data_IF_744944194068
#
_entry.id   IF_744944194068
#
_cell.length_a   1.000
_cell.length_b   1.000
_cell.length_c   1.000
_cell.angle_alpha   90.00
_cell.angle_beta   90.00
_cell.angle_gamma   90.00
#
_symmetry.space_group_name_H-M   'P 1'
#
loop_
_entity.id
_entity.type
_entity.pdbx_description
1 polymer ?
#
# COMPACT_ATOMS: atom_id res chain seq x y z
N UNK A 1 49.14 -51.10 -87.53
CA UNK A 1 48.95 -51.17 -86.24
C UNK A 1 47.54 -50.36 -85.71
N UNK A 2 46.94 -50.79 -84.98
CA UNK A 2 45.58 -49.83 -84.80
C UNK A 2 45.73 -49.92 -83.16
N UNK A 3 45.49 -48.69 -82.81
CA UNK A 3 45.44 -48.43 -81.40
C UNK A 3 44.19 -47.86 -80.84
N UNK A 4 43.49 -48.96 -79.89
CA UNK A 4 42.14 -48.38 -79.07
C UNK A 4 41.98 -48.30 -77.77
N UNK A 5 42.03 -46.77 -77.91
CA UNK A 5 41.84 -45.94 -76.61
C UNK A 5 41.31 -46.05 -75.66
N UNK A 6 40.61 -46.60 -74.92
CA UNK A 6 39.52 -47.23 -73.86
C UNK A 6 39.81 -46.10 -72.84
N UNK A 7 38.42 -44.98 -72.97
CA UNK A 7 38.01 -43.93 -72.15
C UNK A 7 37.23 -44.25 -71.15
N UNK A 8 37.77 -44.61 -70.03
CA UNK A 8 36.74 -44.83 -68.68
C UNK A 8 36.37 -43.99 -68.33
N UNK A 9 35.00 -43.92 -68.41
CA UNK A 9 34.47 -42.62 -68.35
C UNK A 9 34.10 -43.49 -66.12
N UNK A 10 34.78 -42.86 -65.39
CA UNK A 10 34.48 -43.31 -63.61
C UNK A 10 33.49 -42.33 -63.25
N UNK A 11 32.17 -42.71 -63.19
CA UNK A 11 31.08 -42.72 -62.95
C UNK A 11 31.07 -42.04 -61.04
N UNK A 12 31.39 -41.02 -60.63
CA UNK A 12 31.41 -40.69 -59.61
C UNK A 12 29.41 -41.04 -58.89
N UNK A 13 29.33 -42.27 -58.47
CA UNK A 13 28.32 -42.35 -57.52
C UNK A 13 28.75 -41.43 -56.43
N UNK A 14 28.16 -40.34 -55.72
CA UNK A 14 27.86 -39.43 -55.07
C UNK A 14 26.86 -40.60 -53.75
N UNK A 15 28.00 -40.88 -52.83
CA UNK A 15 26.72 -41.14 -52.08
C UNK A 15 25.74 -40.81 -51.25
N UNK A 16 24.82 -40.75 -51.61
CA UNK A 16 23.20 -40.16 -51.13
C UNK A 16 22.96 -40.82 -50.22
N UNK A 17 23.44 -40.15 -48.87
CA UNK A 17 23.34 -40.53 -47.62
C UNK A 17 21.98 -39.80 -47.61
N UNK A 18 21.07 -40.20 -46.54
CA UNK A 18 20.06 -39.91 -46.03
C UNK A 18 20.63 -38.95 -44.99
N UNK A 19 20.71 -37.97 -45.55
CA UNK A 19 20.96 -36.78 -44.39
C UNK A 19 19.70 -36.25 -43.88
N UNK A 20 19.52 -36.64 -42.44
CA UNK A 20 18.21 -36.55 -41.29
C UNK A 20 18.20 -34.59 -41.61
N UNK A 21 16.74 -34.30 -41.97
CA UNK A 21 16.13 -32.91 -42.46
C UNK A 21 16.46 -32.06 -41.23
N UNK A 22 17.10 -31.47 -40.92
CA UNK A 22 17.87 -30.39 -39.94
C UNK A 22 16.17 -29.59 -39.47
N UNK A 23 16.55 -28.90 -38.08
CA UNK A 23 15.32 -28.26 -37.34
C UNK A 23 15.22 -26.79 -38.03
N UNK A 24 13.94 -26.53 -38.12
CA UNK A 24 13.41 -25.04 -39.04
C UNK A 24 13.20 -23.77 -38.02
N UNK A 25 13.39 -22.72 -38.18
CA UNK A 25 12.89 -21.56 -37.42
C UNK A 25 13.68 -21.43 -36.14
N UNK A 26 15.24 -21.98 -36.03
CA UNK A 26 15.70 -21.97 -34.82
C UNK A 26 15.73 -20.42 -34.14
N UNK A 27 15.49 -19.72 -33.07
CA UNK A 27 15.63 -18.92 -32.35
C UNK A 27 15.78 -19.11 -31.30
N UNK A 28 16.66 -17.90 -30.53
CA UNK A 28 17.65 -17.59 -29.19
C UNK A 28 16.31 -16.45 -28.39
N UNK A 29 15.85 -16.95 -27.61
CA UNK A 29 14.94 -15.58 -26.88
C UNK A 29 15.48 -15.32 -25.56
N UNK A 30 15.12 -14.15 -25.21
CA UNK A 30 15.29 -14.09 -23.15
C UNK A 30 14.25 -13.38 -22.91
N UNK A 31 13.90 -13.81 -21.78
CA UNK A 31 12.84 -13.49 -20.57
C UNK A 31 13.48 -13.42 -19.48
N UNK A 32 13.86 -12.21 -18.75
CA UNK A 32 14.24 -12.11 -17.07
C UNK A 32 15.63 -12.72 -17.04
N UNK A 33 16.40 -12.42 -18.09
CA UNK A 33 17.45 -13.28 -18.58
C UNK A 33 17.58 -14.60 -18.50
N UNK A 34 16.47 -15.07 -19.17
CA UNK A 34 15.94 -16.79 -18.86
C UNK A 34 16.27 -16.83 -20.76
N UNK A 35 17.69 -17.42 -20.58
CA UNK A 35 17.83 -17.65 -22.16
C UNK A 35 17.70 -19.39 -22.59
N UNK A 36 16.64 -19.32 -23.69
CA UNK A 36 15.80 -20.60 -24.11
C UNK A 36 16.46 -20.55 -25.64
N UNK A 37 16.43 -21.69 -25.79
CA UNK A 37 16.77 -21.73 -27.87
C UNK A 37 15.30 -22.87 -28.30
N UNK A 38 14.71 -22.52 -29.21
CA UNK A 38 13.39 -22.50 -29.68
C UNK A 38 13.47 -23.04 -30.84
N UNK A 39 12.88 -24.15 -31.62
CA UNK A 39 12.74 -24.70 -32.95
C UNK A 39 11.50 -24.92 -33.38
N UNK A 40 11.75 -25.25 -34.45
CA UNK A 40 10.50 -26.01 -34.88
C UNK A 40 11.04 -27.02 -35.68
N UNK A 41 10.02 -28.51 -35.34
CA UNK A 41 10.56 -30.05 -35.42
C UNK A 41 10.58 -29.93 -37.23
N UNK A 42 11.25 -30.99 -37.91
CA UNK A 42 11.70 -31.12 -39.33
C UNK A 42 10.13 -31.34 -39.62
N UNK A 43 9.45 -31.06 -40.90
CA UNK A 43 8.50 -31.39 -41.72
C UNK A 43 8.58 -32.94 -42.37
N UNK A 44 7.53 -33.75 -42.23
CA UNK A 44 7.79 -34.95 -43.03
C UNK A 44 8.29 -35.99 -42.34
N UNK A 45 8.99 -36.23 -41.25
CA UNK A 45 9.55 -37.29 -40.72
C UNK A 45 8.29 -37.49 -39.56
N UNK A 46 7.80 -39.06 -39.37
CA UNK A 46 7.10 -40.08 -38.74
C UNK A 46 7.67 -40.42 -37.71
N UNK A 47 9.11 -40.28 -36.89
CA UNK A 47 10.19 -41.08 -36.37
C UNK A 47 10.00 -40.35 -34.97
N UNK A 48 10.53 -41.19 -34.10
CA UNK A 48 11.20 -40.50 -32.43
C UNK A 48 12.68 -39.40 -32.39
N UNK A 49 12.39 -38.48 -33.40
CA UNK A 49 13.08 -37.32 -33.70
C UNK A 49 13.68 -36.88 -32.70
N UNK A 50 14.89 -37.00 -31.86
CA UNK A 50 15.72 -36.25 -30.64
C UNK A 50 16.44 -35.19 -31.44
N UNK A 51 16.83 -34.14 -30.25
CA UNK A 51 17.67 -32.96 -30.50
C UNK A 51 18.81 -32.88 -29.23
N UNK A 52 19.81 -32.31 -30.36
CA UNK A 52 21.03 -31.99 -29.09
C UNK A 52 20.87 -30.34 -29.81
N UNK A 53 21.67 -29.30 -28.26
CA UNK A 53 21.16 -28.37 -28.37
C UNK A 53 22.43 -28.01 -27.69
N UNK A 54 23.15 -26.67 -28.36
CA UNK A 54 24.56 -26.19 -27.94
C UNK A 54 24.65 -24.64 -27.92
N UNK A 55 25.57 -23.90 -27.17
CA UNK A 55 25.62 -22.61 -27.36
C UNK A 55 26.75 -22.32 -26.50
N UNK A 56 26.88 -21.11 -27.58
CA UNK A 56 28.25 -20.20 -27.08
C UNK A 56 28.29 -18.76 -26.78
N UNK A 57 29.42 -17.70 -26.41
CA UNK A 57 29.38 -16.64 -26.76
C UNK A 57 29.80 -15.84 -27.53
N UNK A 58 30.18 -14.66 -28.25
CA UNK A 58 30.71 -14.48 -28.80
C UNK A 58 32.17 -14.97 -29.50
N UNK A 59 32.70 -14.90 -27.77
CA UNK A 59 34.18 -15.07 -28.04
C UNK A 59 34.77 -16.96 -27.76
N UNK A 60 33.44 -17.74 -27.35
CA UNK A 60 33.61 -18.75 -26.80
C UNK A 60 33.37 -20.06 -27.77
N UNK A 61 33.98 -21.12 -27.31
CA UNK A 61 33.84 -22.82 -28.03
C UNK A 61 32.40 -23.05 -27.78
N UNK A 62 31.64 -23.69 -28.41
CA UNK A 62 30.43 -24.06 -28.03
C UNK A 62 30.47 -24.97 -27.05
N UNK A 63 29.78 -25.11 -25.85
CA UNK A 63 28.92 -25.31 -24.88
C UNK A 63 27.96 -26.04 -25.03
N UNK A 64 28.02 -27.58 -24.38
CA UNK A 64 27.04 -28.32 -24.21
C UNK A 64 25.26 -27.94 -23.71
N UNK A 65 24.26 -27.74 -24.30
CA UNK A 65 23.44 -27.70 -23.76
C UNK A 65 22.26 -28.70 -23.42
N UNK A 66 21.20 -28.86 -24.04
CA UNK A 66 20.08 -30.07 -24.01
C UNK A 66 20.92 -31.28 -24.62
N UNK A 67 21.01 -32.50 -24.45
CA UNK A 67 21.26 -33.14 -24.96
C UNK A 67 20.38 -34.54 -25.10
N UNK A 68 20.27 -34.77 -26.38
CA UNK A 68 18.90 -36.00 -26.73
C UNK A 68 17.87 -36.02 -26.07
N UNK A 69 16.99 -34.83 -26.39
CA UNK A 69 16.01 -34.56 -25.65
C UNK A 69 15.06 -34.74 -26.98
N UNK A 70 13.32 -34.93 -26.53
CA UNK A 70 11.91 -34.40 -27.67
C UNK A 70 11.97 -33.12 -27.78
N UNK A 71 11.79 -32.83 -26.61
CA UNK A 71 11.53 -31.17 -26.51
C UNK A 71 11.96 -30.67 -27.59
N UNK A 72 10.94 -28.85 -28.38
CA UNK A 72 11.60 -28.22 -29.16
C UNK A 72 11.98 -26.93 -28.76
N UNK A 73 12.18 -27.14 -27.18
CA UNK A 73 13.00 -26.32 -26.73
C UNK A 73 14.16 -26.56 -25.81
N UNK A 74 15.01 -25.68 -25.53
CA UNK A 74 16.14 -25.58 -24.58
C UNK A 74 16.25 -24.87 -23.71
N UNK A 75 16.16 -24.92 -22.09
CA UNK A 75 16.22 -23.40 -21.40
C UNK A 75 18.03 -24.15 -20.83
N UNK A 76 19.28 -22.74 -21.63
CA UNK A 76 20.19 -22.77 -21.53
C UNK A 76 20.71 -22.38 -20.54
N UNK A 77 19.88 -21.52 -19.46
CA UNK A 77 20.18 -20.54 -18.18
C UNK A 77 20.47 -21.80 -16.38
N UNK A 78 19.30 -22.46 -17.19
CA UNK A 78 19.59 -23.77 -15.85
C UNK A 78 20.67 -24.69 -15.92
N UNK A 79 21.18 -24.81 -17.41
CA UNK A 79 21.73 -25.72 -17.57
C UNK A 79 23.76 -25.40 -16.98
N UNK A 80 23.85 -24.30 -16.17
CA UNK A 80 24.96 -23.95 -15.52
C UNK A 80 25.35 -24.29 -14.48
N UNK A 81 25.53 -25.64 -15.05
CA UNK A 81 26.58 -26.18 -14.08
C UNK A 81 27.74 -26.31 -13.55
N UNK A 82 28.41 -25.55 -14.02
CA UNK A 82 30.00 -24.49 -14.73
C UNK A 82 30.24 -23.64 -14.39
N UNK A 83 31.64 -23.07 -14.23
CA UNK A 83 31.83 -22.03 -13.97
C UNK A 83 32.38 -21.94 -15.45
N UNK A 84 32.72 -22.72 -16.77
CA UNK A 84 33.28 -22.36 -18.11
C UNK A 84 32.49 -22.59 -18.57
N UNK A 85 31.20 -23.09 -18.26
CA UNK A 85 29.62 -22.36 -18.74
C UNK A 85 28.54 -21.65 -19.06
N UNK A 86 29.27 -20.60 -17.88
CA UNK A 86 28.30 -19.44 -16.93
C UNK A 86 27.90 -18.52 -17.74
N UNK A 87 26.84 -17.69 -18.02
CA UNK A 87 25.54 -17.40 -18.98
C UNK A 87 26.20 -15.68 -17.99
N UNK A 88 26.77 -14.52 -18.58
CA UNK A 88 26.53 -13.39 -17.94
C UNK A 88 25.63 -12.38 -18.93
N UNK A 89 25.40 -11.66 -17.81
CA UNK A 89 23.94 -10.52 -18.08
C UNK A 89 24.68 -9.96 -19.25
N UNK A 90 25.76 -9.52 -19.66
CA UNK A 90 26.26 -8.68 -20.32
C UNK A 90 26.99 -9.46 -22.06
N UNK A 91 26.71 -11.03 -21.84
CA UNK A 91 27.32 -11.74 -23.02
C UNK A 91 26.22 -11.63 -24.12
N UNK A 92 26.80 -11.82 -25.05
CA UNK A 92 26.34 -12.42 -26.21
C UNK A 92 26.42 -13.41 -26.56
N UNK A 93 25.24 -14.29 -27.36
CA UNK A 93 25.28 -15.47 -27.29
C UNK A 93 24.54 -16.04 -28.48
N UNK A 94 25.34 -17.57 -29.07
CA UNK A 94 24.42 -18.18 -30.04
C UNK A 94 24.30 -19.42 -29.43
N UNK A 95 23.17 -19.71 -30.13
CA UNK A 95 22.64 -20.97 -29.94
C UNK A 95 22.41 -21.77 -30.99
N UNK A 96 22.82 -23.68 -31.17
CA UNK A 96 22.57 -24.03 -32.58
C UNK A 96 21.44 -25.23 -31.70
N UNK A 97 21.48 -25.99 -33.07
CA UNK A 97 20.45 -27.48 -32.69
C UNK A 97 20.58 -27.97 -34.07
N UNK A 98 20.63 -29.64 -33.95
CA UNK A 98 20.63 -30.85 -34.68
C UNK A 98 19.82 -31.48 -34.48
N UNK A 99 19.00 -32.26 -35.34
CA UNK A 99 17.91 -33.15 -34.91
C UNK A 99 18.83 -35.03 -35.54
N UNK A 100 18.19 -35.77 -34.48
CA UNK A 100 18.79 -37.32 -34.45
C UNK A 100 17.81 -37.97 -34.93
N UNK A 101 17.89 -38.87 -35.29
CA UNK A 101 16.78 -40.25 -36.06
C UNK A 101 18.13 -41.41 -35.80
N UNK A 102 17.37 -42.03 -34.77
CA UNK A 102 18.20 -43.47 -34.74
C UNK A 102 19.93 -42.86 -34.71
N UNK A 103 20.42 -43.10 -35.35
CA UNK A 103 21.76 -43.06 -35.43
C UNK A 103 22.36 -42.05 -36.59
N UNK A 104 21.59 -41.63 -37.55
CA UNK A 104 21.65 -40.78 -38.13
C UNK A 104 21.16 -38.77 -37.58
N UNK A 105 22.15 -37.81 -38.17
CA UNK A 105 22.18 -36.59 -37.66
C UNK A 105 21.64 -36.02 -38.41
N UNK A 106 21.04 -34.85 -38.27
CA UNK A 106 21.15 -33.64 -39.36
C UNK A 106 22.44 -32.63 -39.15
N UNK A 107 22.91 -32.11 -40.21
CA UNK A 107 23.43 -30.33 -40.20
C UNK A 107 22.96 -29.93 -39.09
N UNK A 108 24.10 -29.19 -38.17
CA UNK A 108 23.87 -27.92 -37.27
C UNK A 108 22.98 -26.69 -38.11
N UNK A 109 21.75 -26.21 -37.17
CA UNK A 109 21.57 -24.75 -37.48
C UNK A 109 21.85 -24.16 -36.29
N UNK A 110 22.47 -22.99 -36.26
CA UNK A 110 22.50 -21.82 -35.73
C UNK A 110 21.36 -20.88 -35.81
N UNK A 111 21.06 -20.47 -34.87
CA UNK A 111 20.24 -19.12 -34.49
C UNK A 111 20.90 -17.80 -34.71
N UNK A 112 20.13 -16.55 -34.85
CA UNK A 112 20.66 -15.12 -34.90
C UNK A 112 21.52 -15.05 -33.73
N UNK A 113 22.30 -14.38 -33.08
CA UNK A 113 23.10 -14.39 -32.14
C UNK A 113 22.27 -12.98 -31.12
N UNK A 114 22.22 -13.18 -30.14
CA UNK A 114 21.37 -12.31 -28.90
C UNK A 114 21.91 -11.58 -27.72
N UNK A 115 22.34 -10.38 -28.11
CA UNK A 115 22.66 -9.66 -26.73
C UNK A 115 22.09 -9.85 -25.54
N UNK A 116 22.56 -10.32 -24.16
CA UNK A 116 21.43 -10.68 -23.04
C UNK A 116 21.28 -9.20 -22.27
N UNK A 117 21.71 -8.45 -22.23
CA UNK A 117 21.23 -6.99 -21.45
C UNK A 117 20.63 -6.34 -22.40
N UNK A 118 20.76 -6.05 -23.40
CA UNK A 118 19.58 -5.52 -24.44
C UNK A 118 18.48 -6.05 -25.30
N UNK A 119 18.64 -7.05 -25.44
CA UNK A 119 17.19 -8.29 -25.57
C UNK A 119 16.54 -8.79 -25.22
N UNK A 120 16.61 -8.71 -23.86
CA UNK A 120 16.38 -9.50 -23.04
C UNK A 120 14.37 -8.75 -22.89
N UNK A 121 13.87 -9.43 -23.02
CA UNK A 121 12.12 -9.11 -22.71
C UNK A 121 12.58 -9.09 -20.79
N UNK A 122 12.33 -8.44 -20.49
CA UNK A 122 12.01 -7.66 -18.74
C UNK A 122 10.59 -8.22 -18.51
N UNK A 123 10.13 -8.70 -17.88
CA UNK A 123 9.27 -8.93 -17.08
C UNK A 123 8.17 -7.95 -16.13
N UNK A 124 6.71 -7.77 -15.66
CA UNK A 124 6.28 -6.50 -15.09
C UNK A 124 6.93 -6.80 -13.60
N UNK A 125 6.76 -5.53 -13.26
CA UNK A 125 6.90 -5.44 -11.83
C UNK A 125 5.86 -5.75 -11.04
N UNK A 126 6.20 -6.41 -9.54
CA UNK A 126 4.86 -6.68 -8.70
C UNK A 126 4.51 -5.04 -8.09
N UNK A 127 2.71 -4.95 -8.48
CA UNK A 127 3.25 -3.90 -7.51
C UNK A 127 1.92 -3.92 -6.50
N UNK A 128 2.17 -3.61 -5.23
CA UNK A 128 1.31 -3.11 -4.03
C UNK A 128 1.21 -1.98 -3.89
N UNK A 129 -0.45 -1.79 -3.32
CA UNK A 129 -0.64 -0.54 -2.85
C UNK A 129 -1.47 -0.51 -1.28
N UNK A 130 -1.17 0.45 -0.60
CA UNK A 130 -0.91 0.38 1.30
C UNK A 130 -1.97 2.02 0.92
N UNK A 131 -3.60 1.64 0.98
CA UNK A 131 -4.68 3.33 1.21
C UNK A 131 -4.02 3.73 2.93
N UNK A 132 -4.77 5.08 2.80
CA UNK A 132 -4.59 6.22 3.51
C UNK A 132 -5.43 7.06 3.32
N UNK A 133 -5.42 8.30 4.27
CA UNK A 133 -5.50 9.36 3.38
C UNK A 133 -4.87 9.63 2.31
N UNK A 134 -4.04 8.96 1.50
CA UNK A 134 -3.07 9.02 0.31
C UNK A 134 -3.13 7.47 -0.50
N UNK A 135 -2.29 7.06 -1.39
CA UNK A 135 -2.26 5.66 -1.93
C UNK A 135 -0.89 5.50 -1.65
N UNK A 136 0.07 4.55 -1.30
CA UNK A 136 1.55 4.46 -1.07
C UNK A 136 1.59 3.21 -2.25
N UNK A 137 1.93 3.44 -3.16
CA UNK A 137 2.47 2.47 -4.60
C UNK A 137 4.31 1.66 -3.87
N UNK A 138 3.95 0.49 -3.66
CA UNK A 138 5.17 -0.18 -3.43
C UNK A 138 5.36 -1.18 -4.41
N UNK A 139 6.50 -1.08 -4.86
CA UNK A 139 6.95 -1.54 -6.48
C UNK A 139 8.27 -2.77 -5.87
N UNK A 140 8.09 -4.41 -6.31
CA UNK A 140 8.73 -5.16 -6.41
C UNK A 140 9.37 -5.44 -7.85
N UNK A 141 10.90 -5.55 -7.92
CA UNK A 141 11.34 -5.28 -9.65
C UNK A 141 11.36 -7.12 -9.55
N UNK A 142 11.01 -7.39 -11.00
CA UNK A 142 10.97 -8.92 -11.01
C UNK A 142 12.25 -9.79 -10.62
N UNK A 143 12.46 -11.34 -10.57
CA UNK A 143 13.65 -11.47 -10.48
C UNK A 143 13.71 -12.48 -11.56
N UNK A 144 15.55 -11.83 -12.31
CA UNK A 144 15.86 -12.16 -13.14
C UNK A 144 16.23 -13.47 -13.26
N UNK A 145 16.44 -14.46 -13.84
CA UNK A 145 17.21 -15.91 -13.52
C UNK A 145 18.94 -15.96 -13.29
N UNK A 146 19.79 -14.79 -13.70
CA UNK A 146 21.12 -14.92 -13.88
C UNK A 146 21.40 -13.70 -12.64
N UNK A 147 20.97 -12.71 -12.57
CA UNK A 147 21.92 -11.59 -12.27
C UNK A 147 20.35 -10.65 -11.57
N UNK A 148 20.85 -9.86 -10.78
CA UNK A 148 19.47 -8.52 -10.38
C UNK A 148 19.15 -7.77 -11.03
N UNK A 149 18.23 -6.96 -11.67
CA UNK A 149 17.79 -5.82 -12.08
C UNK A 149 18.77 -4.79 -11.97
N UNK A 150 19.18 -4.38 -10.61
CA UNK A 150 19.66 -2.89 -10.25
C UNK A 150 21.20 -3.66 -10.43
N UNK A 151 21.62 -4.51 -10.51
CA UNK A 151 23.31 -4.93 -10.86
C UNK A 151 23.51 -5.07 -12.48
N UNK A 152 22.37 -5.68 -13.45
CA UNK A 152 22.48 -5.19 -14.68
C UNK A 152 22.47 -3.66 -15.46
N UNK A 153 21.50 -3.12 -15.16
CA UNK A 153 21.23 -1.88 -15.27
C UNK A 153 21.67 -1.11 -14.16
N UNK A 154 22.27 0.02 -14.46
CA UNK A 154 23.09 0.86 -13.51
C UNK A 154 21.78 2.15 -13.26
N UNK A 155 20.82 2.45 -14.03
CA UNK A 155 19.83 3.14 -14.22
C UNK A 155 18.69 2.57 -14.38
N UNK A 156 17.24 1.93 -13.32
CA UNK A 156 16.22 1.94 -13.71
C UNK A 156 15.58 3.01 -13.04
N UNK A 157 14.35 3.09 -13.68
CA UNK A 157 13.29 4.19 -13.62
C UNK A 157 12.02 3.34 -13.49
N UNK A 158 10.72 3.84 -13.28
CA UNK A 158 9.81 3.65 -13.16
C UNK A 158 8.50 4.39 -13.65
N UNK A 159 7.91 4.08 -14.45
CA UNK A 159 6.81 5.15 -15.21
C UNK A 159 5.22 4.42 -14.25
N UNK A 160 4.86 5.23 -13.59
CA UNK A 160 3.72 5.16 -13.14
C UNK A 160 2.80 5.95 -13.43
N UNK A 161 1.63 4.91 -14.11
CA UNK A 161 0.27 5.74 -14.31
C UNK A 161 -0.64 5.19 -13.54
N UNK A 162 -1.48 6.18 -13.13
CA UNK A 162 -2.54 5.60 -12.31
C UNK A 162 -3.76 6.57 -12.36
N UNK A 163 -5.35 6.27 -12.38
CA UNK A 163 -6.79 6.58 -12.66
C UNK A 163 -7.68 6.52 -11.85
N UNK A 164 -8.24 6.82 -11.92
CA UNK A 164 -10.06 6.85 -11.08
C UNK A 164 -10.58 5.28 -11.84
N UNK A 165 -11.24 4.65 -11.02
CA UNK A 165 -11.65 3.44 -11.53
C UNK A 165 -12.64 3.58 -13.00
N UNK A 166 -12.78 2.93 -14.07
CA UNK A 166 -13.68 3.21 -15.15
C UNK A 166 -13.09 4.52 -16.09
N UNK A 167 -11.75 5.43 -15.17
CA UNK A 167 -11.62 6.70 -16.37
C UNK A 167 -10.14 7.03 -16.60
N UNK A 168 -10.06 5.42 -17.93
CA UNK A 168 -8.53 5.07 -17.83
C UNK A 168 -7.66 6.55 -18.54
N UNK A 169 -8.59 6.87 -19.47
CA UNK A 169 -8.42 7.85 -20.58
C UNK A 169 -8.44 8.76 -19.89
N UNK A 170 -8.38 9.67 -18.65
CA UNK A 170 -7.85 10.78 -17.99
C UNK A 170 -6.88 10.24 -17.02
N UNK A 171 -5.85 9.28 -17.49
CA UNK A 171 -4.75 8.74 -16.37
C UNK A 171 -3.33 9.51 -16.34
N UNK A 172 -3.00 10.04 -15.01
CA UNK A 172 -2.29 11.01 -14.98
C UNK A 172 -0.81 9.55 -14.32
N UNK A 173 0.45 10.30 -14.97
CA UNK A 173 1.79 9.59 -14.95
C UNK A 173 2.54 10.59 -14.12
N UNK A 174 3.39 9.61 -13.32
CA UNK A 174 4.60 9.56 -12.37
C UNK A 174 6.34 9.09 -13.32
N UNK A 175 6.45 9.96 -14.59
CA UNK A 175 7.53 9.26 -15.15
C UNK A 175 8.53 9.46 -14.33
N UNK A 176 10.08 8.62 -14.41
CA UNK A 176 10.85 8.68 -14.50
C UNK A 176 11.54 8.41 -12.76
N UNK A 177 10.41 7.86 -12.25
CA UNK A 177 11.13 7.68 -10.76
C UNK A 177 12.27 6.68 -10.43
N UNK A 178 12.90 6.98 -9.66
CA UNK A 178 13.74 6.04 -8.90
C UNK A 178 13.73 5.49 -7.50
N UNK A 179 12.76 5.63 -7.62
CA UNK A 179 12.35 4.75 -5.88
C UNK A 179 11.14 4.38 -5.97
N UNK A 180 11.41 2.96 -5.49
CA UNK A 180 10.36 1.68 -5.56
C UNK A 180 9.54 1.58 -4.23
N UNK A 181 9.07 2.90 -4.00
CA UNK A 181 7.73 3.47 -3.10
C UNK A 181 7.52 4.71 -2.83
N UNK A 182 6.38 5.24 -4.10
CA UNK A 182 5.97 6.82 -4.44
C UNK A 182 4.22 6.59 -3.59
N UNK A 183 4.15 8.02 -2.85
CA UNK A 183 2.88 8.13 -2.62
C UNK A 183 2.47 9.27 -3.96
N UNK A 184 1.16 8.74 -3.99
CA UNK A 184 0.03 9.30 -5.25
C UNK A 184 -0.46 10.50 -4.51
N UNK A 185 -0.07 12.06 -5.28
CA UNK A 185 -0.90 13.14 -4.91
C UNK A 185 -2.46 13.42 -5.66
N UNK A 186 -2.55 14.60 -5.14
CA UNK A 186 -4.32 15.13 -5.65
C UNK A 186 -5.29 13.56 -5.74
N UNK A 187 -5.36 13.18 -5.31
CA UNK A 187 -6.42 11.90 -4.72
C UNK A 187 -7.44 12.49 -4.27
N UNK A 188 -8.77 12.27 -5.12
CA UNK A 188 -10.59 12.48 -4.22
C UNK A 188 -10.42 11.66 -2.90
N UNK A 189 -11.18 11.99 -2.24
CA UNK A 189 -11.32 11.00 -0.91
C UNK A 189 -12.49 10.01 -1.46
N UNK A 190 -12.87 9.04 -0.58
CA UNK A 190 -13.88 7.84 -0.79
C UNK A 190 -13.34 7.54 -2.48
N UNK A 191 -12.69 7.56 -2.94
CA UNK A 191 -12.26 7.01 -4.44
C UNK A 191 -11.29 5.80 -4.82
N UNK A 192 -11.86 4.61 -5.63
CA UNK A 192 -11.55 4.20 -6.19
C UNK A 192 -9.93 4.10 -7.58
N UNK A 193 -8.90 4.22 -7.16
CA UNK A 193 -7.60 4.64 -8.16
C UNK A 193 -6.76 2.96 -8.84
N UNK A 194 -6.70 2.57 -9.58
CA UNK A 194 -6.33 2.19 -10.25
C UNK A 194 -4.90 2.10 -10.55
N UNK A 195 -3.98 1.86 -10.33
CA UNK A 195 -2.47 1.55 -10.61
C UNK A 195 -1.50 1.01 -11.64
N UNK A 196 -1.01 1.14 -12.34
CA UNK A 196 0.06 0.30 -13.64
C UNK A 196 1.44 1.08 -13.36
N UNK A 197 2.00 -0.18 -13.48
CA UNK A 197 4.09 0.24 -13.58
C UNK A 197 4.30 -0.40 -14.54
N UNK A 198 5.54 0.43 -15.22
CA UNK A 198 6.33 0.14 -16.03
C UNK A 198 8.03 0.35 -16.04
N UNK A 199 8.89 -0.83 -15.80
CA UNK A 199 9.88 0.22 -16.30
C UNK A 199 10.30 0.29 -17.04
N UNK A 200 11.52 1.26 -16.86
CA UNK A 200 12.38 1.73 -18.04
C UNK A 200 13.46 1.47 -17.90
N UNK A 201 14.72 0.75 -18.75
CA UNK A 201 15.85 0.93 -18.39
C UNK A 201 16.11 1.78 -19.93
N UNK A 202 17.96 2.10 -19.27
CA UNK A 202 18.64 3.01 -20.68
C UNK A 202 19.24 2.45 -22.09
N UNK A 203 18.92 0.94 -22.32
CA UNK A 203 19.93 0.17 -22.86
C UNK A 203 18.90 -1.19 -23.49
N UNK A 204 17.79 -1.47 -22.64
CA UNK A 204 16.91 -2.17 -23.54
C UNK A 204 15.08 -1.45 -23.70
N UNK A 205 14.81 -2.50 -24.29
CA UNK A 205 13.57 -2.08 -24.18
C UNK A 205 12.68 -1.76 -22.83
N UNK A 206 11.11 -0.92 -22.98
CA UNK A 206 10.73 -1.06 -21.74
C UNK A 206 10.17 -2.04 -21.33
N UNK A 207 9.83 -2.40 -19.48
CA UNK A 207 9.58 -4.13 -19.79
C UNK A 207 7.92 -3.77 -19.74
N UNK A 208 7.48 -5.45 -19.29
CA UNK A 208 5.91 -5.35 -19.74
C UNK A 208 5.19 -4.28 -18.00
N UNK A 209 4.23 -4.44 -18.82
CA UNK A 209 3.44 -3.66 -17.90
C UNK A 209 2.89 -4.41 -17.00
N UNK A 210 3.08 -3.50 -15.30
CA UNK A 210 2.00 -4.91 -14.11
C UNK A 210 0.60 -5.03 -14.76
N UNK A 211 -0.11 -5.79 -14.66
CA UNK A 211 -1.09 -6.15 -14.18
C UNK A 211 -1.72 -4.48 -13.46
N UNK A 212 -2.95 -3.74 -13.70
CA UNK A 212 -3.79 -2.28 -12.98
C UNK A 212 -3.83 -3.29 -11.11
N UNK A 213 -3.67 -3.01 -10.41
CA UNK A 213 -4.42 -2.98 -9.04
C UNK A 213 -4.46 -1.74 -8.67
N UNK A 214 -5.46 -1.95 -7.94
CA UNK A 214 -7.14 -0.59 -7.61
C UNK A 214 -7.03 -0.95 -6.03
N UNK A 215 -7.28 0.08 -5.34
CA UNK A 215 -7.04 0.56 -4.46
C UNK A 215 -8.26 1.83 -3.76
N UNK A 216 -8.91 1.87 -2.90
CA UNK A 216 -9.42 2.68 -2.09
C UNK A 216 -8.74 3.58 -1.75
N UNK A 217 -9.38 5.24 -1.57
CA UNK A 217 -8.41 6.06 -0.86
C UNK A 217 -10.26 6.23 0.44
N UNK A 218 -8.98 6.39 1.52
CA UNK A 218 -10.14 6.92 3.08
C UNK A 218 -11.49 7.78 2.95
N UNK A 219 -12.18 7.91 3.16
CA UNK A 219 -13.00 8.78 3.47
C UNK A 219 -12.10 10.22 4.00
N UNK A 220 -12.89 11.38 3.70
CA UNK A 220 -12.11 12.77 4.18
C UNK A 220 -12.87 13.01 5.18
N UNK A 221 -11.81 12.60 6.32
CA UNK A 221 -12.16 12.94 7.69
C UNK A 221 -11.93 14.53 7.57
N UNK A 222 -13.43 14.98 7.98
CA UNK A 222 -12.91 17.06 8.33
C UNK A 222 -11.78 17.37 9.10
N UNK A 223 -10.93 18.17 8.52
CA UNK A 223 -9.85 18.63 9.62
C UNK A 223 -10.08 18.78 10.56
N UNK A 224 -9.76 18.22 11.88
CA UNK A 224 -10.02 18.50 12.86
C UNK A 224 -10.45 19.52 13.60
N UNK A 225 -9.15 20.24 13.31
CA UNK A 225 -9.21 21.99 13.33
C UNK A 225 -10.51 22.72 12.69
N UNK A 226 -10.85 22.54 11.53
CA UNK A 226 -12.41 23.34 11.41
C UNK A 226 -13.36 22.91 12.43
N UNK A 227 -13.48 21.70 13.00
CA UNK A 227 -13.87 21.50 14.58
C UNK A 227 -13.69 21.98 15.50
N UNK A 228 -12.47 21.98 15.83
CA UNK A 228 -11.99 23.08 17.03
C UNK A 228 -12.25 24.45 16.72
N UNK A 229 -12.46 25.13 15.26
CA UNK A 229 -12.27 26.26 15.30
C UNK A 229 -13.83 26.98 15.28
N UNK A 230 -14.84 25.66 14.78
CA UNK A 230 -15.98 26.12 15.13
C UNK A 230 -16.58 26.34 16.27
N UNK A 231 -16.27 25.22 16.97
CA UNK A 231 -16.54 25.16 18.17
C UNK A 231 -16.12 26.60 19.44
N UNK A 232 -14.64 26.67 19.05
CA UNK A 232 -14.01 28.34 19.61
C UNK A 232 -15.08 29.04 19.32
N UNK A 233 -15.64 29.16 18.19
CA UNK A 233 -16.23 30.36 17.84
C UNK A 233 -17.42 30.43 18.37
N UNK A 234 -18.41 29.45 18.77
CA UNK A 234 -19.42 28.94 19.67
C UNK A 234 -19.36 29.30 20.22
N UNK A 235 -18.26 28.77 21.89
CA UNK A 235 -18.29 29.19 22.86
C UNK A 235 -17.83 31.09 22.61
N UNK A 236 -17.28 31.77 22.14
CA UNK A 236 -16.85 33.09 21.93
C UNK A 236 -18.31 33.80 22.24
N UNK A 237 -18.91 33.08 21.33
CA UNK A 237 -20.42 33.67 20.81
C UNK A 237 -20.96 33.45 22.40
N UNK A 238 -21.27 32.42 23.22
CA UNK A 238 -21.89 31.78 23.73
C UNK A 238 -21.92 33.00 24.79
N UNK A 239 -19.94 33.04 25.46
CA UNK A 239 -19.53 34.11 26.38
C UNK A 239 -20.24 35.64 26.44
N UNK A 240 -20.23 36.07 24.65
CA UNK A 240 -20.35 37.31 24.53
C UNK A 240 -22.31 37.63 25.32
N UNK A 241 -22.77 36.58 24.69
CA UNK A 241 -24.24 36.48 25.35
C UNK A 241 -24.61 36.77 26.76
N UNK A 242 -23.50 35.73 27.23
CA UNK A 242 -23.75 35.93 28.46
C UNK A 242 -22.89 37.09 29.62
N UNK A 243 -21.84 37.93 28.57
CA UNK A 243 -21.68 39.15 28.77
C UNK A 243 -22.52 40.35 28.89
N UNK A 244 -23.34 40.48 27.71
CA UNK A 244 -24.67 41.18 27.18
C UNK A 244 -25.40 41.18 28.07
N UNK A 245 -26.00 39.64 28.40
CA UNK A 245 -27.54 39.30 29.07
C UNK A 245 -26.88 39.76 30.62
N UNK A 246 -25.70 39.66 31.39
CA UNK A 246 -24.99 40.02 32.68
C UNK A 246 -25.52 41.66 32.73
N UNK A 247 -24.65 42.42 31.51
CA UNK A 247 -25.16 43.78 31.61
C UNK A 247 -26.40 44.36 31.47
N UNK A 248 -26.60 43.82 30.59
CA UNK A 248 -28.34 44.20 30.26
C UNK A 248 -28.85 44.08 31.40
N UNK A 249 -28.72 42.92 32.50
CA UNK A 249 -29.56 42.24 33.72
C UNK A 249 -29.84 43.69 34.63
N UNK A 250 -29.12 44.14 34.63
CA UNK A 250 -29.03 45.65 35.84
C UNK A 250 -30.52 46.96 34.50
N UNK A 251 -30.58 46.84 33.30
CA UNK A 251 -31.77 47.79 32.75
C UNK A 251 -32.52 47.09 32.41
N UNK A 252 -32.98 45.35 32.13
CA UNK A 252 -34.00 44.94 32.02
C UNK A 252 -34.38 44.09 33.22
N UNK A 253 -34.25 44.39 34.41
CA UNK A 253 -34.57 44.73 35.66
C UNK A 253 -35.45 46.20 36.04
N UNK A 254 -34.64 47.04 35.67
CA UNK A 254 -34.95 48.43 36.27
C UNK A 254 -36.59 48.44 34.74
N UNK A 255 -36.54 47.51 34.03
CA UNK A 255 -37.57 47.77 32.96
C UNK A 255 -38.81 46.17 33.38
N UNK A 256 -38.61 45.35 33.87
CA UNK A 256 -39.38 44.05 34.48
C UNK A 256 -39.91 44.82 36.46
N UNK A 257 -39.01 45.23 36.76
CA UNK A 257 -39.44 46.22 38.16
C UNK A 257 -39.26 47.64 37.83
N UNK A 258 -39.61 48.63 38.18
CA UNK A 258 -39.37 49.78 38.30
C UNK A 258 -39.46 49.99 39.61
N UNK A 259 -38.17 50.84 40.08
CA UNK A 259 -38.06 51.05 41.79
C UNK A 259 -39.89 52.15 42.04
N UNK A 260 -40.46 51.55 42.62
CA UNK A 260 -41.73 52.36 43.42
C UNK A 260 -41.12 53.19 44.28
N UNK A 261 -40.78 54.08 44.20
CA UNK A 261 -40.91 55.19 45.16
C UNK A 261 -42.50 55.25 45.99
N UNK A 262 -42.67 54.42 46.72
CA UNK A 262 -43.75 54.74 47.53
C UNK A 262 -43.98 55.87 48.11
N UNK A 263 -45.29 56.90 47.79
CA UNK A 263 -45.05 58.50 47.80
C UNK A 263 -45.28 58.57 49.69
N UNK A 264 -44.89 59.71 50.09
CA UNK A 264 -44.41 59.30 51.63
C UNK A 264 -45.95 59.67 52.42
N UNK A 265 -47.33 60.26 51.87
CA UNK A 265 -48.00 60.17 52.15
C UNK A 265 -48.58 58.27 52.46
N UNK A 266 -48.86 57.12 51.98
CA UNK A 266 -48.33 56.38 52.40
C UNK A 266 -47.68 55.79 53.90
N UNK A 267 -46.75 56.18 53.66
CA UNK A 267 -45.86 55.86 54.81
C UNK A 267 -46.41 56.73 56.27
N UNK A 268 -46.84 58.05 55.86
CA UNK A 268 -47.96 58.59 57.27
C UNK A 268 -48.74 57.57 57.94
N UNK A 269 -49.61 56.82 56.82
CA UNK A 269 -50.13 56.06 57.18
C UNK A 269 -50.54 54.84 57.65
N UNK A 270 -49.24 54.26 57.47
CA UNK A 270 -48.97 53.14 58.11
C UNK A 270 -47.95 53.01 59.32
N UNK A 271 -47.46 54.80 59.47
CA UNK A 271 -47.02 54.67 60.90
C UNK A 271 -48.08 55.40 61.90
N UNK A 272 -49.13 55.50 62.10
CA UNK A 272 -50.03 55.98 63.03
C UNK A 272 -50.88 54.87 63.21
N UNK A 273 -51.12 54.47 64.97
CA UNK A 273 -51.21 53.23 65.22
C UNK A 273 -52.88 53.10 65.28
N UNK A 274 -53.32 52.51 64.85
CA UNK A 274 -54.38 52.15 64.17
C UNK A 274 -55.55 51.81 65.71
N UNK A 275 -56.24 53.06 65.67
CA UNK A 275 -57.74 53.15 66.80
C UNK A 275 -58.77 52.45 66.30
N UNK A 276 -58.41 51.32 65.71
CA UNK A 276 -60.00 50.82 65.25
C UNK A 276 -60.11 49.64 66.26
N UNK A 277 -61.17 49.00 66.73
CA UNK A 277 -61.94 47.81 67.66
C UNK A 277 -61.69 46.48 67.13
N UNK A 278 -61.65 46.15 66.27
CA UNK A 278 -61.51 44.96 64.84
C UNK A 278 -60.02 44.31 65.36
N UNK A 279 -59.32 44.78 65.38
CA UNK A 279 -57.48 44.35 65.93
C UNK A 279 -57.50 44.10 67.24
N UNK A 280 -58.35 44.06 68.11
CA UNK A 280 -58.38 44.01 69.53
C UNK A 280 -59.08 42.34 69.72
N UNK A 281 -59.99 41.89 68.84
CA UNK A 281 -60.93 41.66 68.80
C UNK A 281 -60.38 39.86 67.92
N UNK A 282 -59.30 39.86 67.32
CA UNK A 282 -58.90 38.95 66.70
C UNK A 282 -57.58 38.58 67.94
N UNK A 283 -57.27 39.21 68.96
CA UNK A 283 -56.47 38.53 69.85
C UNK A 283 -56.88 38.06 71.03
N UNK A 284 -58.24 37.66 71.04
CA UNK A 284 -58.77 36.64 71.93
C UNK A 284 -58.51 35.07 71.39
N UNK A 285 -57.85 34.54 71.74
CA UNK A 285 -58.51 33.12 72.01
C UNK A 285 -59.83 32.11 71.99
N UNK A 286 -59.65 31.25 71.02
CA UNK A 286 -60.95 30.48 70.92
C UNK A 286 -60.37 29.24 71.63
N UNK A 287 -61.30 29.06 72.51
CA UNK A 287 -61.47 27.85 73.49
C UNK A 287 -62.16 26.34 72.77
N UNK A 288 -61.33 25.84 72.10
CA UNK A 288 -62.29 24.45 71.81
C UNK A 288 -61.34 23.04 71.73
N UNK A 289 -60.77 22.87 73.15
CA UNK A 289 -60.68 21.11 73.27
C UNK A 289 -60.06 20.64 71.61
N UNK A 290 -58.34 20.30 71.98
CA UNK A 290 -57.63 19.26 71.24
C UNK A 290 -57.84 18.29 71.64
N UNK A 291 -58.12 16.64 70.89
CA UNK A 291 -58.19 15.69 70.99
C UNK A 291 -56.92 15.22 71.17
N UNK A 292 -55.62 14.87 71.98
CA UNK A 292 -54.23 14.11 71.41
C UNK A 292 -54.30 12.53 71.57
N UNK A 293 -53.88 11.97 70.27
CA UNK A 293 -53.79 10.43 70.55
C UNK A 293 -52.04 11.10 71.25
N UNK A 294 -51.75 9.59 71.82
CA UNK A 294 -50.74 9.47 72.78
C UNK A 294 -49.63 8.66 71.75
N UNK A 295 -48.54 9.54 71.55
CA UNK A 295 -47.52 8.79 71.19
C UNK A 295 -46.55 8.35 71.96
N UNK A 296 -45.94 7.39 72.02
CA UNK A 296 -45.06 6.77 72.94
C UNK A 296 -43.85 6.24 72.30
N UNK A 297 -42.57 6.54 72.67
CA UNK A 297 -41.32 6.42 72.27
C UNK A 297 -40.54 6.07 73.49
N UNK A 298 -40.24 4.70 73.02
CA UNK A 298 -39.49 3.76 74.04
C UNK A 298 -38.13 3.62 73.10
N UNK A 299 -37.35 4.43 73.72
CA UNK A 299 -35.84 4.56 73.52
C UNK A 299 -35.54 2.72 74.06
N UNK A 300 -34.37 2.56 73.48
CA UNK A 300 -33.26 1.23 74.00
C UNK A 300 -32.26 1.51 73.71
N UNK A 301 -31.42 1.65 75.23
CA UNK A 301 -30.13 2.01 75.53
C UNK A 301 -28.85 0.36 75.38
N UNK A 302 -27.88 0.94 75.09
CA UNK A 302 -26.89 -0.07 75.44
C UNK A 302 -25.20 0.32 75.07
N UNK A 303 -24.39 1.14 76.18
CA UNK A 303 -23.40 1.11 76.08
C UNK A 303 -22.25 1.39 75.01
N UNK A 304 -21.30 2.98 74.89
CA UNK A 304 -20.34 2.89 76.15
C UNK A 304 -19.11 1.87 75.43
N UNK A 305 -18.06 1.79 75.54
CA UNK A 305 -16.75 2.91 75.57
C UNK A 305 -16.19 3.71 74.19
N UNK A 306 -15.81 5.03 74.51
CA UNK A 306 -15.01 5.57 75.82
C UNK A 306 -13.43 5.54 75.81
N UNK A 307 -12.27 5.96 75.98
CA UNK A 307 -12.10 7.39 75.38
C UNK A 307 -11.46 7.67 74.37
N UNK A 308 -10.65 8.87 73.61
CA UNK A 308 -10.61 9.70 74.36
C UNK A 308 -10.22 10.68 72.39
N UNK A 309 -10.13 12.23 72.84
CA UNK A 309 -9.64 13.03 71.99
C UNK A 309 -8.00 13.85 72.90
N UNK A 310 -7.24 14.26 71.96
CA UNK A 310 -6.29 15.28 72.78
C UNK A 310 -5.19 15.17 71.56
N UNK A 311 -4.91 16.97 70.69
CA UNK A 311 -4.35 17.80 70.04
C UNK A 311 -2.66 18.02 70.68
N UNK A 312 -1.68 17.78 70.01
CA UNK A 312 -0.50 17.92 70.33
C UNK A 312 0.17 18.56 69.26
N UNK A 313 0.35 19.58 69.78
CA UNK A 313 1.41 20.58 68.82
C UNK A 313 3.21 20.23 69.63
N UNK A 314 4.00 19.93 68.84
CA UNK A 314 5.14 20.57 69.09
C UNK A 314 6.04 20.19 68.17
N UNK A 315 6.93 21.04 67.31
CA UNK A 315 7.92 21.01 66.65
C UNK A 315 9.31 20.77 67.29
N UNK A 316 10.03 19.76 67.45
CA UNK A 316 11.59 20.06 67.41
C UNK A 316 12.39 19.47 66.69
N UNK A 317 13.50 20.33 66.64
CA UNK A 317 15.21 20.13 65.35
C UNK A 317 15.48 18.52 66.24
N UNK A 318 16.21 18.40 65.00
CA UNK A 318 17.82 17.15 65.17
C UNK A 318 18.02 16.73 64.43
N UNK A 319 19.54 16.70 63.49
CA UNK A 319 19.82 15.42 62.55
C UNK A 319 20.50 14.64 63.45
N UNK A 320 20.77 13.67 62.17
CA UNK A 320 22.55 12.90 62.54
C UNK A 320 22.80 11.52 61.50
N UNK A 321 23.42 11.24 60.41
CA UNK A 321 23.99 10.22 59.92
C UNK A 321 23.38 8.76 59.98
N UNK A 322 23.17 8.57 58.62
CA UNK A 322 24.41 7.48 58.25
C UNK A 322 23.92 7.85 56.41
#
# INVERSE_FOLDING_TARGET
MSAAVWVFFLALAAPCGSEVVPPSGVNLTSYNLDLVLRWLPPVGLDGDVRYTAEYRSSTGNYSSGCVNISAVECDLTRLQSKPETAIFEYGKYTGRVQAHLGSETSAWVESRPLSLDQETTIGPPTVNLTSGHTIEVSIKNPVLAISSLIKTYSTVTYNIMYWEDGQKEKAKSISHSRQNRVVLDDLKPSTVYCVQVQINTYYSEPSEQSRPVCERTFDEVEPQWVTAVLTFIGIAVAMALVVVTVLHRRSISNFLCPRDVLPEHIKKYLLTPPSSSIYLEMQKPPLLEENYDPISIIAEEKTVEVPEMTCSTRTDIAARDR
#
